data_IF_835410419560
#
_entry.id   IF_835410419560
#
_cell.length_a   1.000
_cell.length_b   1.000
_cell.length_c   1.000
_cell.angle_alpha   90.00
_cell.angle_beta   90.00
_cell.angle_gamma   90.00
#
_symmetry.space_group_name_H-M   'P 1'
#
loop_
_entity.id
_entity.type
_entity.pdbx_description
1 polymer ?
#
# COMPACT_ATOMS: atom_id res chain seq x y z
N UNK A 1 -22.65 -21.48 -36.58
CA UNK A 1 -23.42 -20.97 -35.39
C UNK A 1 -22.21 -21.04 -34.49
N UNK A 2 -21.19 -19.98 -34.51
CA UNK A 2 -20.01 -19.41 -33.55
C UNK A 2 -20.76 -18.70 -32.56
N UNK A 3 -20.31 -19.52 -31.59
CA UNK A 3 -20.79 -19.14 -29.94
C UNK A 3 -19.26 -17.87 -29.81
N UNK A 4 -19.82 -16.92 -29.66
CA UNK A 4 -18.70 -16.22 -28.99
C UNK A 4 -19.12 -16.45 -27.39
N UNK A 5 -18.02 -17.43 -26.94
CA UNK A 5 -17.94 -17.19 -25.42
C UNK A 5 -17.09 -15.83 -25.13
N UNK A 6 -17.78 -15.25 -23.81
CA UNK A 6 -17.49 -13.37 -23.60
C UNK A 6 -15.83 -14.10 -22.81
N UNK A 7 -15.12 -13.07 -23.43
CA UNK A 7 -13.98 -13.17 -22.41
C UNK A 7 -13.72 -13.19 -21.22
N UNK A 8 -14.77 -12.62 -20.61
CA UNK A 8 -15.10 -12.99 -19.33
C UNK A 8 -14.96 -13.88 -18.56
N UNK A 9 -15.91 -14.90 -19.43
CA UNK A 9 -15.99 -16.45 -19.11
C UNK A 9 -14.95 -17.01 -19.19
N UNK A 10 -13.72 -16.91 -19.82
CA UNK A 10 -12.78 -17.72 -19.96
C UNK A 10 -11.78 -16.73 -19.24
N UNK A 11 -11.77 -15.84 -18.73
CA UNK A 11 -10.83 -14.99 -18.24
C UNK A 11 -11.41 -15.62 -16.35
N UNK A 12 -12.48 -15.71 -16.00
CA UNK A 12 -13.22 -16.29 -15.09
C UNK A 12 -13.05 -17.87 -14.54
N UNK A 13 -13.10 -18.80 -15.76
CA UNK A 13 -12.59 -19.91 -15.59
C UNK A 13 -11.15 -19.96 -15.85
N UNK A 14 -9.84 -19.18 -16.43
CA UNK A 14 -8.60 -19.18 -16.09
C UNK A 14 -8.38 -18.96 -14.76
N UNK A 15 -9.03 -18.20 -13.90
CA UNK A 15 -8.74 -17.49 -12.67
C UNK A 15 -9.17 -18.83 -11.82
N UNK A 16 -10.24 -19.75 -11.64
CA UNK A 16 -10.49 -20.72 -11.38
C UNK A 16 -9.65 -21.78 -11.19
N UNK A 17 -8.87 -22.19 -12.49
CA UNK A 17 -7.48 -23.03 -13.01
C UNK A 17 -6.77 -22.87 -12.67
N UNK A 18 -5.84 -21.73 -11.92
CA UNK A 18 -4.45 -21.28 -11.61
C UNK A 18 -4.47 -20.75 -10.01
N UNK A 19 -4.25 -22.03 -9.31
CA UNK A 19 -3.97 -21.25 -7.76
C UNK A 19 -2.80 -20.11 -7.65
N UNK A 20 -3.14 -19.10 -7.61
CA UNK A 20 -2.27 -17.96 -7.77
C UNK A 20 -1.25 -18.11 -6.42
N UNK A 21 0.42 -18.52 -7.04
CA UNK A 21 1.19 -18.94 -6.51
C UNK A 21 1.62 -17.58 -5.42
N UNK A 22 1.67 -17.23 -4.34
CA UNK A 22 2.05 -16.27 -3.26
C UNK A 22 3.53 -16.03 -3.17
N UNK A 23 4.08 -16.00 -3.79
CA UNK A 23 5.67 -15.93 -3.23
C UNK A 23 6.11 -14.60 -2.37
N UNK A 24 6.90 -14.86 -1.21
CA UNK A 24 7.39 -14.03 -0.14
C UNK A 24 8.42 -13.39 -0.40
N UNK A 25 9.45 -12.68 -0.42
CA UNK A 25 10.51 -12.13 0.25
C UNK A 25 10.96 -11.22 1.87
N UNK A 26 11.89 -10.41 2.59
CA UNK A 26 12.21 -10.12 3.40
C UNK A 26 13.10 -8.90 3.28
N UNK A 27 12.70 -7.80 3.82
CA UNK A 27 13.67 -7.09 3.71
C UNK A 27 14.45 -6.28 5.23
N UNK A 28 15.29 -6.18 5.83
CA UNK A 28 15.99 -5.72 7.31
C UNK A 28 16.17 -3.81 7.11
N UNK A 29 14.77 -3.48 7.15
CA UNK A 29 14.69 -2.29 7.45
C UNK A 29 15.64 -1.93 8.78
N UNK A 30 16.26 -0.06 8.65
CA UNK A 30 16.64 -0.08 10.27
C UNK A 30 15.13 0.23 11.11
N UNK A 31 14.24 0.46 10.76
CA UNK A 31 12.99 0.25 11.75
C UNK A 31 12.33 -0.56 12.18
N UNK A 32 12.88 -2.53 11.52
CA UNK A 32 12.29 -3.82 11.87
C UNK A 32 11.97 -4.59 10.61
N UNK A 33 11.93 -5.54 10.37
CA UNK A 33 11.96 -6.66 9.57
C UNK A 33 10.39 -6.29 8.41
N UNK A 34 10.76 -6.00 6.84
CA UNK A 34 9.64 -5.98 6.35
C UNK A 34 9.48 -7.33 5.42
N UNK A 35 8.19 -7.93 5.30
CA UNK A 35 8.16 -8.37 4.25
C UNK A 35 7.13 -8.37 3.39
N UNK A 36 7.96 -9.27 2.32
CA UNK A 36 7.50 -8.67 0.62
C UNK A 36 6.81 -9.50 0.26
N UNK A 37 5.61 -9.70 -0.50
CA UNK A 37 4.74 -10.39 -1.60
C UNK A 37 3.89 -9.73 -2.43
N UNK A 38 4.43 -10.65 -3.59
CA UNK A 38 3.92 -10.62 -4.95
C UNK A 38 3.28 -11.77 -5.55
N UNK A 39 2.50 -11.44 -6.66
CA UNK A 39 2.42 -12.82 -7.21
C UNK A 39 2.72 -13.17 -8.92
N UNK A 40 4.57 -12.37 -8.42
CA UNK A 40 5.14 -13.04 -9.45
C UNK A 40 5.76 -11.83 -10.56
N UNK A 41 5.01 -10.87 -10.61
CA UNK A 41 5.14 -9.72 -11.66
C UNK A 41 4.91 -8.56 -10.94
N UNK A 42 3.92 -8.50 -9.81
CA UNK A 42 4.39 -7.14 -9.03
C UNK A 42 3.95 -7.24 -7.25
N UNK A 43 4.50 -6.54 -6.87
CA UNK A 43 4.08 -6.55 -5.56
C UNK A 43 3.16 -6.51 -4.78
N UNK A 44 2.53 -6.74 -4.28
CA UNK A 44 0.98 -6.78 -3.66
C UNK A 44 1.12 -6.81 -2.34
N UNK A 45 1.71 -7.05 -1.50
CA UNK A 45 2.21 -6.94 -0.31
C UNK A 45 3.37 -5.88 0.48
N UNK A 46 3.25 -5.49 1.46
CA UNK A 46 5.03 -4.53 2.02
C UNK A 46 4.91 -4.00 3.27
N UNK A 47 4.66 -5.29 4.59
CA UNK A 47 4.09 -5.23 5.60
C UNK A 47 5.31 -5.23 6.83
N UNK A 48 5.61 -4.26 8.10
CA UNK A 48 6.16 -4.08 9.17
C UNK A 48 6.09 -5.74 9.89
N UNK A 49 6.87 -6.53 10.49
CA UNK A 49 6.69 -7.16 11.13
C UNK A 49 5.84 -7.61 12.19
N UNK A 50 4.37 -8.04 12.75
CA UNK A 50 3.92 -7.66 13.85
C UNK A 50 2.85 -6.52 13.82
N UNK A 51 2.83 -5.91 12.25
CA UNK A 51 1.58 -4.67 12.37
C UNK A 51 0.50 -5.31 12.33
N UNK A 52 -0.73 -4.37 12.32
CA UNK A 52 -1.71 -4.61 12.58
C UNK A 52 -2.40 -4.90 10.64
N UNK A 53 -3.53 -5.42 11.27
CA UNK A 53 -3.14 -6.36 9.21
C UNK A 53 -2.80 -6.74 8.47
N UNK A 54 -1.66 -7.07 9.17
CA UNK A 54 -0.26 -8.24 8.73
C UNK A 54 -1.09 -9.28 7.71
N UNK A 55 -0.62 -9.09 6.36
CA UNK A 55 -1.15 -10.31 5.26
C UNK A 55 -2.81 -10.65 5.16
N UNK A 56 -3.40 -10.09 5.83
CA UNK A 56 -5.04 -10.17 5.66
C UNK A 56 -5.60 -10.02 4.10
N UNK A 57 -4.74 -9.51 3.45
CA UNK A 57 -5.02 -9.79 1.95
C UNK A 57 -4.61 -10.81 1.09
N UNK A 58 -3.67 -11.94 1.84
CA UNK A 58 -3.38 -13.09 1.59
C UNK A 58 -3.78 -14.42 2.28
N UNK A 59 -4.75 -14.82 1.40
CA UNK A 59 -5.48 -16.14 1.42
C UNK A 59 -4.82 -17.54 1.04
N UNK A 60 -3.88 -17.69 0.13
CA UNK A 60 -2.89 -18.30 -0.23
C UNK A 60 -1.82 -18.77 0.50
N UNK A 61 -1.52 -19.93 0.14
CA UNK A 61 -0.35 -20.57 0.82
C UNK A 61 0.65 -19.71 0.05
N UNK A 62 1.88 -19.30 0.71
CA UNK A 62 3.19 -18.66 0.44
C UNK A 62 4.16 -18.98 0.02
N UNK A 63 4.93 -19.01 -0.36
CA UNK A 63 6.51 -19.89 -1.25
C UNK A 63 7.33 -18.62 -0.86
N UNK A 64 8.62 -18.89 0.05
CA UNK A 64 9.55 -17.93 -0.19
C UNK A 64 10.70 -18.15 -1.74
N UNK A 65 11.05 -17.15 -2.65
CA UNK A 65 11.31 -16.95 -3.55
C UNK A 65 11.92 -15.76 -3.83
N UNK A 66 13.31 -15.77 -4.14
CA UNK A 66 13.76 -14.61 -4.97
C UNK A 66 13.49 -14.10 -6.63
N UNK A 67 12.82 -13.00 -6.57
CA UNK A 67 12.45 -12.76 -7.71
C UNK A 67 12.35 -11.11 -7.81
N UNK A 68 12.65 -10.94 -9.29
CA UNK A 68 13.30 -9.42 -9.78
C UNK A 68 12.48 -8.26 -9.14
N UNK A 69 11.31 -8.37 -8.97
CA UNK A 69 10.20 -7.36 -7.94
C UNK A 69 10.95 -6.88 -6.82
N UNK A 70 11.12 -8.20 -5.82
CA UNK A 70 11.94 -8.52 -4.75
C UNK A 70 13.35 -7.09 -4.57
N UNK A 71 13.77 -7.56 -6.00
CA UNK A 71 15.02 -6.77 -6.04
C UNK A 71 15.27 -5.14 -6.06
N UNK A 72 14.18 -5.32 -7.12
CA UNK A 72 13.46 -3.76 -7.27
C UNK A 72 12.86 -3.23 -6.00
N UNK A 73 12.11 -3.66 -5.52
CA UNK A 73 11.87 -3.30 -4.05
C UNK A 73 12.64 -2.64 -3.10
N UNK A 74 14.04 -4.06 -2.77
CA UNK A 74 14.71 -3.70 -2.15
C UNK A 74 15.80 -2.63 -2.39
N UNK A 75 15.78 -2.60 -3.34
CA UNK A 75 16.61 -1.56 -4.11
C UNK A 75 15.69 0.29 -4.07
N UNK A 76 14.80 0.26 -3.72
CA UNK A 76 13.68 1.31 -3.68
C UNK A 76 14.14 1.55 -2.07
N UNK A 77 13.79 0.21 -1.46
CA UNK A 77 14.07 1.00 0.16
C UNK A 77 14.96 1.19 0.53
N UNK A 78 16.64 0.78 0.44
CA UNK A 78 17.75 1.06 0.22
C UNK A 78 18.15 2.54 -0.10
N UNK A 79 17.39 3.34 -1.40
CA UNK A 79 17.45 4.26 -1.57
C UNK A 79 15.91 5.29 -0.27
N UNK A 80 14.67 4.84 0.10
CA UNK A 80 14.22 5.22 0.90
C UNK A 80 15.02 5.48 2.38
N UNK A 81 15.41 4.74 3.03
CA UNK A 81 15.89 4.53 4.12
C UNK A 81 17.54 5.00 4.46
N UNK A 82 18.14 5.78 3.22
CA UNK A 82 18.84 6.46 3.23
C UNK A 82 18.66 7.77 3.08
N UNK A 83 17.35 8.52 3.39
CA UNK A 83 16.46 9.76 3.64
C UNK A 83 16.62 10.71 2.18
N UNK A 84 16.20 9.92 1.09
CA UNK A 84 16.03 10.38 -0.44
C UNK A 84 14.92 9.71 -0.97
N UNK A 85 14.32 10.64 -1.46
CA UNK A 85 13.11 10.11 -2.36
C UNK A 85 13.91 9.10 -3.71
N UNK A 86 13.18 7.75 -4.00
CA UNK A 86 14.07 7.40 -4.59
C UNK A 86 13.01 7.90 -6.27
N UNK A 87 13.69 7.63 -7.51
CA UNK A 87 13.54 8.23 -8.55
C UNK A 87 12.50 7.34 -9.49
N UNK A 88 12.01 6.22 -9.45
CA UNK A 88 11.50 4.84 -9.73
C UNK A 88 10.48 4.61 -8.73
N UNK A 89 9.61 3.40 -8.98
CA UNK A 89 8.67 2.53 -8.16
C UNK A 89 8.33 1.54 -8.48
N UNK A 90 8.82 0.18 -7.56
CA UNK A 90 8.52 -0.94 -8.15
C UNK A 90 7.02 -1.21 -8.43
N UNK A 91 7.28 -2.14 -9.37
CA UNK A 91 5.36 -2.64 -10.10
C UNK A 91 4.53 -2.79 -8.96
N UNK A 92 3.60 -2.60 -8.78
CA UNK A 92 2.40 -2.12 -7.62
C UNK A 92 1.30 -2.86 -7.94
N UNK A 93 0.42 -3.94 -7.25
CA UNK A 93 -0.94 -4.51 -8.05
C UNK A 93 -1.90 -3.82 -6.79
N UNK A 94 -2.45 -2.53 -6.33
CA UNK A 94 -3.36 -2.78 -5.15
C UNK A 94 -4.66 -3.08 -5.40
N UNK A 95 -4.94 -3.82 -4.24
CA UNK A 95 -5.65 -5.16 -3.76
C UNK A 95 -6.85 -4.89 -2.82
N UNK A 96 -8.14 -4.94 -2.64
CA UNK A 96 -9.33 -4.74 -2.11
C UNK A 96 -10.26 -4.16 -2.71
N UNK A 97 -11.35 -3.39 -1.67
CA UNK A 97 -12.27 -2.72 -2.11
C UNK A 97 -12.09 -1.79 -3.30
N UNK A 98 -13.24 -1.27 -4.10
CA UNK A 98 -13.13 -0.48 -4.58
C UNK A 98 -12.80 0.86 -4.42
N UNK A 99 -13.53 0.99 -3.11
CA UNK A 99 -13.12 2.41 -1.72
C UNK A 99 -11.69 2.19 -1.54
N UNK A 100 -11.15 1.04 -1.45
CA UNK A 100 -9.84 1.54 -0.43
C UNK A 100 -8.77 1.63 -1.72
N UNK A 101 -8.98 0.90 -2.86
CA UNK A 101 -8.55 1.57 -3.86
C UNK A 101 -8.05 2.51 -4.90
N UNK A 102 -9.16 3.37 -4.31
CA UNK A 102 -9.34 5.23 -4.76
C UNK A 102 -8.49 5.69 -3.53
N UNK A 103 -8.85 5.37 -1.80
CA UNK A 103 -7.83 5.92 -1.15
C UNK A 103 -6.27 5.36 -1.23
N UNK A 104 -5.89 4.28 -1.43
CA UNK A 104 -4.26 4.19 -2.25
C UNK A 104 -3.95 5.01 -3.05
N UNK A 105 -4.63 4.80 -4.12
CA UNK A 105 -4.79 5.92 -5.57
C UNK A 105 -4.45 7.16 -4.66
N UNK A 106 -4.87 8.03 -4.30
CA UNK A 106 -5.20 9.53 -3.24
C UNK A 106 -3.69 9.33 -2.80
N UNK A 107 -3.22 8.62 -1.56
CA UNK A 107 -2.13 8.48 -0.98
C UNK A 107 -0.55 8.43 -2.00
N UNK A 108 -1.05 7.87 -3.07
CA UNK A 108 0.15 7.73 -3.98
C UNK A 108 0.66 9.24 -4.12
N UNK A 109 -0.36 10.14 -4.32
CA UNK A 109 -0.14 11.55 -4.66
C UNK A 109 0.58 12.37 -3.82
N UNK A 110 0.16 11.98 -2.41
CA UNK A 110 1.16 13.07 -1.89
C UNK A 110 2.90 12.89 -1.91
N UNK A 111 3.46 14.12 -2.27
CA UNK A 111 4.59 14.11 -2.03
C UNK A 111 5.27 13.59 -1.15
N UNK A 112 6.92 13.64 -1.58
CA UNK A 112 8.25 13.60 -0.17
C UNK A 112 7.81 14.22 0.97
N UNK A 113 7.88 13.58 2.22
CA UNK A 113 8.11 14.96 2.79
C UNK A 113 7.08 16.02 3.55
N UNK A 114 5.57 15.44 2.65
CA UNK A 114 4.57 16.26 2.88
C UNK A 114 3.31 15.52 3.09
N UNK A 115 2.10 16.02 4.21
CA UNK A 115 1.69 15.13 4.84
C UNK A 115 0.17 15.74 4.05
N UNK A 116 -0.96 14.98 4.17
CA UNK A 116 -2.30 15.26 3.73
C UNK A 116 -3.13 14.34 4.97
N UNK A 117 -4.51 15.31 5.45
CA UNK A 117 -5.11 14.99 6.26
C UNK A 117 -6.39 13.97 6.10
N UNK A 118 -6.71 12.70 6.88
CA UNK A 118 -7.68 12.58 6.31
C UNK A 118 -9.28 12.88 6.04
N UNK A 119 -9.33 14.24 6.26
CA UNK A 119 -10.47 15.19 5.87
C UNK A 119 -10.17 15.55 4.75
N UNK A 120 -8.81 16.05 4.41
CA UNK A 120 -8.31 16.23 2.45
C UNK A 120 -8.77 14.85 1.90
N UNK A 121 -8.39 13.94 2.05
CA UNK A 121 -8.57 12.62 1.20
C UNK A 121 -10.16 12.44 1.43
N UNK A 122 -10.78 12.49 2.32
CA UNK A 122 -12.32 12.70 1.96
C UNK A 122 -13.05 13.26 1.46
N UNK A 123 -12.38 14.73 1.42
CA UNK A 123 -13.18 15.64 0.16
C UNK A 123 -12.62 15.35 -1.22
N UNK A 124 -11.34 15.02 -1.70
CA UNK A 124 -11.09 14.29 -2.56
C UNK A 124 -12.29 13.55 -3.43
N UNK A 125 -12.32 12.26 -2.27
CA UNK A 125 -13.42 11.44 -2.68
C UNK A 125 -14.63 11.73 -2.93
N UNK A 126 -15.15 12.65 -2.08
CA UNK A 126 -16.55 13.16 -2.03
C UNK A 126 -16.82 14.05 -3.67
N UNK A 127 -15.45 14.89 -4.28
CA UNK A 127 -15.56 15.54 -5.55
C UNK A 127 -15.87 14.74 -6.29
N UNK A 128 -14.59 13.76 -6.43
CA UNK A 128 -14.17 12.47 -7.75
C UNK A 128 -16.35 11.78 -7.61
N UNK A 129 -16.82 11.64 -6.77
CA UNK A 129 -17.90 10.89 -6.71
C UNK A 129 -19.19 11.59 -6.81
N UNK A 130 -18.65 13.30 -6.78
CA UNK A 130 -20.40 14.06 -6.75
C UNK A 130 -21.05 14.23 -5.82
N UNK A 131 -20.88 13.35 -4.34
CA UNK A 131 -21.36 13.35 -3.07
C UNK A 131 -20.97 14.69 -2.17
N UNK A 132 -22.41 14.86 -1.21
CA UNK A 132 -21.80 16.47 -0.45
C UNK A 132 -20.75 16.07 0.56
N UNK A 133 -20.76 14.55 1.11
CA UNK A 133 -20.12 14.28 2.09
C UNK A 133 -19.50 12.85 2.21
N UNK A 134 -17.77 12.73 2.22
CA UNK A 134 -17.49 11.47 2.68
C UNK A 134 -16.96 11.66 4.35
N UNK A 135 -16.80 10.35 4.95
CA UNK A 135 -16.52 9.76 6.61
C UNK A 135 -15.36 9.93 6.67
N UNK A 136 -14.32 11.03 6.77
CA UNK A 136 -12.96 10.80 6.88
C UNK A 136 -12.50 9.64 8.10
N UNK A 137 -13.62 9.06 9.17
CA UNK A 137 -13.14 7.92 9.49
C UNK A 137 -13.56 6.76 8.66
N UNK A 138 -14.06 6.69 7.81
CA UNK A 138 -14.09 5.67 6.76
C UNK A 138 -12.70 5.12 5.82
N UNK A 139 -12.33 7.11 5.14
CA UNK A 139 -10.96 7.21 5.10
C UNK A 139 -9.68 6.15 5.85
N UNK A 140 -9.63 6.79 6.94
CA UNK A 140 -9.31 6.10 7.98
C UNK A 140 -9.16 4.58 8.29
N UNK A 141 -10.22 4.24 8.35
CA UNK A 141 -10.70 2.70 7.82
C UNK A 141 -9.24 2.47 6.86
N UNK A 142 -9.80 2.49 5.57
CA UNK A 142 -9.12 1.94 4.32
C UNK A 142 -7.42 2.46 4.40
N UNK A 143 -6.81 3.32 4.91
CA UNK A 143 -6.00 3.81 5.08
C UNK A 143 -5.44 2.28 6.14
N UNK A 144 -5.42 2.36 7.14
CA UNK A 144 -5.37 1.65 8.35
C UNK A 144 -5.25 -0.08 7.49
N UNK A 145 -5.84 -0.42 6.60
CA UNK A 145 -5.96 -1.45 5.45
C UNK A 145 -4.81 -1.58 4.35
N UNK A 146 -3.89 -0.32 4.25
CA UNK A 146 -3.12 -0.14 3.18
C UNK A 146 -2.38 -1.78 3.47
N UNK A 147 -2.24 -2.40 2.53
CA UNK A 147 -1.09 -3.89 1.61
C UNK A 147 0.20 -3.47 1.68
N UNK A 148 0.69 -2.16 1.51
CA UNK A 148 1.89 -1.82 0.80
C UNK A 148 2.60 -0.34 1.53
N UNK A 149 2.88 -0.85 2.52
CA UNK A 149 3.50 0.36 3.27
C UNK A 149 4.56 0.94 2.86
N UNK A 150 4.59 2.05 3.29
CA UNK A 150 5.88 2.90 3.11
C UNK A 150 5.78 3.09 1.86
N UNK A 151 5.61 2.53 0.47
CA UNK A 151 5.61 2.89 -1.38
C UNK A 151 4.21 3.59 -1.42
N UNK A 152 3.17 2.91 -0.91
CA UNK A 152 1.86 3.73 -0.60
C UNK A 152 1.76 4.33 0.83
N UNK A 153 1.67 5.65 1.17
CA UNK A 153 2.78 5.94 2.05
C UNK A 153 1.67 6.98 2.98
N UNK A 154 1.24 5.72 3.58
CA UNK A 154 -0.28 5.92 4.68
C UNK A 154 0.39 6.04 6.34
N UNK A 155 1.55 6.56 5.80
CA UNK A 155 2.36 7.30 7.05
C UNK A 155 2.68 8.76 7.15
N UNK A 156 2.23 9.20 5.42
CA UNK A 156 1.59 10.72 5.18
C UNK A 156 0.68 10.90 5.65
N UNK A 157 -0.62 10.19 5.95
CA UNK A 157 -1.59 10.62 6.17
C UNK A 157 -1.57 10.83 7.66
N UNK A 158 -2.38 11.91 8.36
CA UNK A 158 -2.19 12.97 9.46
C UNK A 158 -3.65 13.03 9.96
N UNK A 159 -3.99 13.36 11.31
CA UNK A 159 -5.18 14.05 11.98
C UNK A 159 -5.21 15.09 11.75
N UNK A 160 -6.09 15.89 11.71
CA UNK A 160 -6.82 17.49 12.04
C UNK A 160 -5.36 17.70 12.89
N UNK A 161 -4.61 19.27 12.16
CA UNK A 161 -3.90 20.07 12.62
C UNK A 161 -2.38 19.40 12.79
N UNK A 162 -2.24 18.25 12.01
CA UNK A 162 -0.82 17.32 11.94
C UNK A 162 -0.92 16.03 13.09
N UNK A 163 -1.94 16.06 13.72
CA UNK A 163 -1.94 15.18 14.80
C UNK A 163 -1.75 13.66 14.29
N UNK A 164 -1.15 12.91 15.14
CA UNK A 164 -0.46 11.47 14.53
C UNK A 164 -1.58 10.42 15.22
N UNK A 165 -2.18 9.87 14.34
CA UNK A 165 -2.86 9.17 14.53
C UNK A 165 -2.97 8.21 14.01
N UNK A 166 -3.19 6.73 14.68
CA UNK A 166 -3.03 5.89 13.53
C UNK A 166 -2.25 5.44 12.77
N UNK A 167 -1.55 3.72 13.38
CA UNK A 167 -0.54 3.70 12.05
C UNK A 167 -0.64 2.14 12.11
N UNK A 168 -0.61 1.48 10.95
CA UNK A 168 -0.82 0.08 11.02
C UNK A 168 0.37 -0.82 11.97
N UNK A 169 1.50 -0.19 11.05
CA UNK A 169 2.87 -0.90 12.15
C UNK A 169 3.66 0.18 13.53
N UNK A 170 2.43 0.83 13.65
CA UNK A 170 2.99 1.57 15.38
C UNK A 170 3.19 2.95 15.02
N UNK A 171 2.43 3.68 15.95
CA UNK A 171 3.24 5.38 16.31
C UNK A 171 4.74 5.52 15.87
N UNK A 172 5.27 4.99 16.21
CA UNK A 172 6.73 4.84 16.63
C UNK A 172 7.65 4.86 15.56
N UNK A 173 6.57 3.56 14.45
CA UNK A 173 7.66 3.77 12.74
C UNK A 173 7.10 4.96 12.06
N UNK A 174 5.72 5.15 12.20
CA UNK A 174 5.19 6.31 11.77
C UNK A 174 6.38 7.60 11.65
N UNK A 175 6.44 7.74 13.56
CA UNK A 175 7.25 9.28 13.15
C UNK A 175 9.02 9.13 13.27
N UNK A 176 9.01 7.74 13.02
CA UNK A 176 10.36 7.58 12.21
C UNK A 176 10.50 8.01 10.76
N UNK A 177 9.61 7.19 10.08
CA UNK A 177 9.22 7.75 8.51
C UNK A 177 9.11 8.88 8.31
N UNK A 178 8.19 9.87 9.05
CA UNK A 178 8.06 11.42 8.55
C UNK A 178 9.68 11.77 8.89
N UNK A 179 10.08 11.99 10.11
CA UNK A 179 11.22 12.34 10.27
C UNK A 179 12.76 12.38 9.26
N UNK A 180 12.10 10.82 8.60
CA UNK A 180 13.39 10.60 7.39
C UNK A 180 13.29 10.81 6.73
N UNK A 181 11.74 11.62 6.20
CA UNK A 181 11.29 12.68 5.22
C UNK A 181 11.58 14.00 5.74
N UNK A 182 12.28 14.10 6.67
CA UNK A 182 12.43 15.52 6.95
C UNK A 182 10.73 16.60 6.86
N UNK A 183 9.62 15.64 7.40
CA UNK A 183 8.48 16.16 6.69
C UNK A 183 8.56 17.78 7.93
N UNK A 184 8.24 18.72 7.50
CA UNK A 184 8.30 19.98 8.07
C UNK A 184 7.32 20.36 9.47
N UNK A 185 6.26 19.27 9.93
CA UNK A 185 5.10 19.10 10.48
C UNK A 185 5.21 18.17 11.98
N UNK A 186 6.90 18.13 12.43
CA UNK A 186 7.04 17.31 13.66
C UNK A 186 8.43 17.15 13.75
#
# INVERSE_FOLDING_TARGET
>A
FFLFLDDYYICFLIRKRYKFMIYTNYYNSPIGRITMASEGTALIGLWFEGQKYFADSIKEECTEKDLDIFDDTSRWLDIYFRGKEPDFTPKILITGTPFRKSVAEIMLTIPYGKTMTYGEIANVIAKEKGIAKMSAQAVGGAVGHNSISIIIPCHRVVGTNGSLTGYAGGLDKKIQLLKLEKTDKI
#
